data_IF_341405138989
#
_entry.id   IF_341405138989
#
_cell.length_a   1.000
_cell.length_b   1.000
_cell.length_c   1.000
_cell.angle_alpha   90.00
_cell.angle_beta   90.00
_cell.angle_gamma   90.00
#
_symmetry.space_group_name_H-M   'P 1'
#
loop_
_entity.id
_entity.type
_entity.pdbx_description
1 polymer ?
#
# COMPACT_ATOMS: atom_id res chain seq x y z
N UNK A 1 -6.33 5.82 -1.49
CA UNK A 1 -5.00 6.82 -1.02
C UNK A 1 -4.92 6.45 0.06
N UNK A 2 -3.48 5.60 0.69
CA UNK A 2 -3.02 5.05 1.77
C UNK A 2 -2.84 6.93 2.37
N UNK A 3 -3.57 6.31 4.03
CA UNK A 3 -3.01 8.20 4.79
C UNK A 3 -2.28 8.10 4.76
N UNK A 4 -1.06 8.98 4.84
CA UNK A 4 0.49 8.84 5.97
C UNK A 4 0.50 8.87 6.97
N UNK A 5 1.89 8.66 7.32
CA UNK A 5 2.08 8.62 8.93
C UNK A 5 1.94 9.81 9.32
N UNK A 6 1.75 9.95 10.34
CA UNK A 6 1.55 11.12 11.32
C UNK A 6 3.63 12.05 11.22
N UNK A 7 3.68 12.91 11.31
CA UNK A 7 5.00 13.33 11.26
C UNK A 7 6.15 13.31 12.70
N UNK A 8 6.86 12.41 12.63
CA UNK A 8 7.40 11.71 13.37
C UNK A 8 7.32 10.54 14.18
N UNK A 9 5.96 9.86 13.81
CA UNK A 9 5.70 8.92 14.01
C UNK A 9 6.36 7.72 12.69
N UNK A 10 6.36 6.41 13.59
CA UNK A 10 7.00 5.22 12.64
C UNK A 10 5.70 4.44 12.35
N UNK A 11 5.23 4.58 13.16
CA UNK A 11 3.12 3.60 13.04
C UNK A 11 2.43 4.30 12.90
N UNK A 12 1.22 3.66 12.39
CA UNK A 12 -0.13 4.38 12.00
C UNK A 12 -1.06 3.13 12.34
N UNK A 13 -1.76 2.96 13.24
CA UNK A 13 -2.76 1.93 13.53
C UNK A 13 -4.35 2.52 13.65
N UNK A 14 -5.00 1.66 13.18
CA UNK A 14 -6.24 2.17 12.55
C UNK A 14 -7.08 0.70 12.87
N UNK A 15 -8.73 1.14 13.48
CA UNK A 15 -9.64 0.12 13.10
C UNK A 15 -10.69 0.95 12.22
N UNK A 16 -11.16 0.30 11.15
CA UNK A 16 -12.18 0.72 10.36
C UNK A 16 -13.50 0.03 10.17
N UNK A 17 -14.38 0.34 10.10
CA UNK A 17 -15.70 -0.10 9.47
C UNK A 17 -16.22 0.54 7.93
N UNK A 18 -15.57 0.30 6.86
CA UNK A 18 -16.30 0.65 5.64
C UNK A 18 -17.29 0.00 4.97
N UNK A 19 -18.35 0.57 3.69
CA UNK A 19 -19.05 0.14 3.06
C UNK A 19 -18.36 -0.39 1.57
N UNK A 20 -19.10 -1.58 1.19
CA UNK A 20 -18.59 -2.84 0.05
C UNK A 20 -18.24 -1.61 -0.84
N UNK A 21 -19.31 -0.25 -1.03
CA UNK A 21 -18.77 0.41 -2.06
C UNK A 21 -17.22 0.95 -1.98
N UNK A 22 -16.49 0.94 -0.93
CA UNK A 22 -15.41 1.76 -0.54
C UNK A 22 -14.34 0.87 -1.04
N UNK A 23 -13.56 1.47 -2.06
CA UNK A 23 -12.40 0.53 -2.88
C UNK A 23 -11.43 1.32 -3.46
N UNK A 24 -10.24 0.98 -3.72
CA UNK A 24 -9.30 1.91 -4.52
C UNK A 24 -9.24 1.67 -5.99
N UNK A 25 -9.45 3.46 -6.23
CA UNK A 25 -9.92 3.37 -7.58
C UNK A 25 -9.03 3.33 -8.71
N UNK A 26 -7.63 3.06 -8.12
CA UNK A 26 -6.34 2.95 -8.67
C UNK A 26 -5.36 1.89 -7.57
N UNK A 27 -4.45 1.51 -8.30
CA UNK A 27 -3.03 0.87 -7.79
C UNK A 27 -2.42 1.70 -6.48
N UNK A 28 -2.06 1.91 -5.92
CA UNK A 28 -1.42 2.84 -4.85
C UNK A 28 -0.02 1.95 -4.26
N UNK A 29 1.09 2.59 -3.66
CA UNK A 29 2.16 2.35 -3.32
C UNK A 29 2.21 2.94 -2.00
N UNK A 30 2.99 2.16 -1.35
CA UNK A 30 3.91 2.17 -0.20
C UNK A 30 4.91 2.46 -0.26
N UNK A 31 5.65 3.74 -0.48
CA UNK A 31 6.82 4.01 -0.68
C UNK A 31 8.01 3.94 0.56
N UNK A 32 7.76 3.91 1.51
CA UNK A 32 8.43 4.07 2.45
C UNK A 32 7.59 3.63 4.13
N UNK A 33 7.00 2.68 3.69
CA UNK A 33 6.31 1.57 5.23
C UNK A 33 5.93 0.57 4.30
N UNK A 34 5.68 -0.46 5.64
CA UNK A 34 4.94 -1.78 5.29
C UNK A 34 3.30 -1.26 5.75
N UNK A 35 2.84 -2.43 4.98
CA UNK A 35 1.20 -2.24 5.65
C UNK A 35 1.10 -3.89 6.23
N UNK A 36 0.22 -4.18 7.32
CA UNK A 36 -0.91 -5.47 7.50
C UNK A 36 -1.80 -5.59 7.94
N UNK A 37 -3.03 -5.73 7.30
CA UNK A 37 -4.35 -5.63 7.72
C UNK A 37 -4.90 -6.99 8.42
N UNK A 38 -5.75 -6.59 9.22
CA UNK A 38 -6.15 -7.82 9.39
C UNK A 38 -7.69 -7.62 9.27
N UNK A 39 -8.34 -8.67 8.20
CA UNK A 39 -9.62 -8.59 7.72
C UNK A 39 -10.44 -9.34 8.99
N UNK A 40 -11.66 -8.66 9.28
CA UNK A 40 -12.88 -9.07 10.46
C UNK A 40 -13.39 -10.00 10.39
N UNK A 41 -13.67 -8.73 8.95
CA UNK A 41 -15.19 -9.25 8.63
C UNK A 41 -15.45 -8.95 7.04
N UNK A 42 -15.81 -9.40 6.36
CA UNK A 42 -15.84 -8.76 4.52
C UNK A 42 -15.04 -9.87 3.86
N UNK A 43 -15.04 -9.37 2.46
CA UNK A 43 -14.32 -10.19 1.12
C UNK A 43 -13.75 -8.99 0.31
N UNK A 44 -12.84 -9.01 0.11
CA UNK A 44 -11.86 -8.16 -0.55
C UNK A 44 -11.17 -9.49 -1.47
N UNK A 45 -11.08 -8.45 -2.83
CA UNK A 45 -9.96 -8.86 -3.53
C UNK A 45 -8.57 -7.93 -3.64
N UNK A 46 -7.28 -8.00 -3.50
CA UNK A 46 -6.24 -7.25 -3.52
C UNK A 46 -5.47 -7.68 -4.43
N UNK A 47 -5.22 -7.14 -5.80
CA UNK A 47 -4.60 -7.01 -6.83
C UNK A 47 -3.20 -6.47 -6.70
N UNK A 48 -1.91 -7.30 -6.86
CA UNK A 48 -0.71 -6.90 -7.44
C UNK A 48 -0.44 -6.67 -8.57
N UNK A 49 0.27 -6.42 -9.38
CA UNK A 49 1.00 -6.19 -10.95
C UNK A 49 1.10 -7.85 -11.49
N UNK A 50 1.50 -8.40 -10.62
CA UNK A 50 1.86 -10.18 -10.50
C UNK A 50 0.35 -10.96 -10.35
N UNK A 51 0.08 -10.67 -9.54
CA UNK A 51 -0.74 -11.89 -8.74
C UNK A 51 -2.29 -11.48 -8.49
N UNK A 52 -3.44 -11.84 -7.99
CA UNK A 52 -4.84 -11.51 -7.63
C UNK A 52 -5.05 -12.24 -6.16
N UNK A 53 -5.37 -11.69 -5.44
CA UNK A 53 -5.75 -12.52 -3.66
C UNK A 53 -7.09 -12.58 -3.18
N UNK A 54 -7.71 -13.33 -2.85
CA UNK A 54 -9.04 -12.93 -2.31
C UNK A 54 -8.64 -12.95 -0.51
N UNK A 55 -9.20 -11.86 -0.03
CA UNK A 55 -9.01 -11.87 1.21
C UNK A 55 -10.43 -12.33 2.15
N UNK A 56 -10.53 -13.00 2.70
CA UNK A 56 -11.40 -13.50 3.96
C UNK A 56 -11.58 -13.12 5.38
N UNK A 57 -12.53 -13.38 5.71
CA UNK A 57 -12.55 -12.96 7.17
C UNK A 57 -11.60 -13.79 7.92
N UNK A 58 -10.99 -13.58 8.76
CA UNK A 58 -9.89 -13.80 9.63
C UNK A 58 -8.51 -13.70 9.03
N UNK A 59 -8.51 -13.11 7.75
CA UNK A 59 -7.17 -13.31 7.22
C UNK A 59 -6.33 -12.11 7.17
N UNK A 60 -4.98 -12.70 7.58
CA UNK A 60 -4.26 -11.31 7.27
C UNK A 60 -3.88 -10.96 5.80
N UNK A 61 -3.29 -9.61 5.78
CA UNK A 61 -3.31 -8.98 4.42
C UNK A 61 -2.16 -7.99 4.64
N UNK A 62 -0.38 -8.74 4.14
CA UNK A 62 0.06 -8.01 4.11
C UNK A 62 0.24 -7.37 2.60
N UNK A 63 0.99 -6.07 3.59
CA UNK A 63 1.51 -4.97 2.31
C UNK A 63 2.97 -4.41 1.74
N UNK A 64 3.62 -4.92 1.03
CA UNK A 64 4.79 -4.94 0.81
C UNK A 64 5.16 -3.12 0.26
N UNK A 65 6.34 -3.08 0.99
CA UNK A 65 6.60 -1.78 0.35
C UNK A 65 7.43 -1.83 -0.87
N UNK A 66 7.40 -0.76 -2.09
CA UNK A 66 7.46 -0.28 -2.96
C UNK A 66 6.37 -1.31 -4.05
N UNK A 67 5.51 -2.20 -3.46
CA UNK A 67 4.60 -2.65 -4.33
C UNK A 67 3.43 -2.35 -4.71
N UNK A 68 3.13 -2.04 -5.88
CA UNK A 68 1.37 -1.71 -6.47
C UNK A 68 0.40 -2.74 -5.80
N UNK A 69 -0.38 -2.17 -5.17
CA UNK A 69 -1.80 -3.01 -5.08
C UNK A 69 -2.83 -1.69 -5.08
N UNK A 70 -3.90 -2.93 -5.14
CA UNK A 70 -5.28 -2.49 -4.95
C UNK A 70 -6.24 -3.31 -4.36
N UNK A 71 -7.39 -2.47 -3.62
CA UNK A 71 -8.16 -3.29 -2.78
C UNK A 71 -9.48 -2.61 -3.62
N UNK A 72 -10.06 -4.31 -3.67
CA UNK A 72 -11.86 -3.90 -4.52
C UNK A 72 -12.47 -4.69 -3.72
N UNK A 73 -14.04 -4.32 -3.44
CA UNK A 73 -15.03 -5.46 -2.98
C UNK A 73 -15.25 -6.94 -3.98
N UNK A 74 -15.48 -7.73 -3.01
CA UNK A 74 -15.94 -9.36 -3.80
C UNK A 74 -17.50 -9.28 -3.29
N UNK A 75 -17.38 -8.74 -2.54
CA UNK A 75 -19.25 -8.88 -2.36
C UNK A 75 -19.84 -7.59 -1.56
N UNK A 76 -21.22 -7.33 -1.82
CA UNK A 76 -21.39 -6.33 -1.31
C UNK A 76 -22.02 -6.53 0.00
N UNK A 77 -20.66 -6.95 1.06
CA UNK A 77 -20.77 -6.95 2.51
C UNK A 77 -20.11 -5.73 2.64
N UNK A 78 -20.40 -5.09 3.66
CA UNK A 78 -19.37 -3.95 4.27
C UNK A 78 -18.34 -4.69 5.03
N UNK A 79 -16.93 -4.26 5.05
CA UNK A 79 -15.84 -4.98 5.89
C UNK A 79 -15.54 -4.14 6.61
N UNK A 80 -14.69 -5.24 7.81
CA UNK A 80 -14.06 -4.56 9.10
C UNK A 80 -12.69 -4.66 8.93
N UNK A 81 -11.79 -4.14 9.36
CA UNK A 81 -10.25 -4.33 9.04
C UNK A 81 -9.49 -3.07 10.15
N UNK A 82 -8.57 -4.19 10.64
CA UNK A 82 -7.70 -3.60 11.82
C UNK A 82 -6.33 -3.50 11.13
N UNK A 83 -5.76 -2.38 10.48
CA UNK A 83 -4.51 -2.40 9.86
C UNK A 83 -3.24 -1.43 10.78
N UNK A 84 -2.19 -1.90 10.34
CA UNK A 84 -0.70 -1.17 11.08
C UNK A 84 -0.37 -0.89 9.43
N UNK A 85 0.41 0.11 9.79
CA UNK A 85 1.69 0.57 8.85
C UNK A 85 3.18 1.12 9.46
N UNK A 86 3.90 0.36 9.38
CA UNK A 86 5.23 1.01 9.70
C UNK A 86 6.16 0.90 8.99
N UNK A 87 7.35 2.14 9.04
CA UNK A 87 8.44 2.00 8.39
C UNK A 87 9.62 1.22 9.03
N UNK A 88 10.39 0.97 7.66
CA UNK A 88 11.34 -0.47 7.21
C UNK A 88 12.23 -0.35 8.73
N UNK A 89 12.87 1.26 9.15
CA UNK A 89 13.81 1.25 10.50
C UNK A 89 13.20 0.22 11.85
N UNK A 90 11.77 -0.29 11.81
CA UNK A 90 11.10 -1.03 12.92
C UNK A 90 11.57 -2.58 12.87
N UNK A 91 11.82 -2.73 11.50
CA UNK A 91 11.66 -4.52 11.54
C UNK A 91 13.28 -5.04 11.05
N UNK A 92 14.31 -4.26 11.87
CA UNK A 92 15.23 -4.23 11.55
C UNK A 92 16.13 -5.65 12.62
N UNK A 93 14.89 -5.63 13.82
CA UNK A 93 15.44 -7.17 14.45
C UNK A 93 14.61 -8.05 14.05
N UNK A 94 13.25 -8.10 13.69
CA UNK A 94 12.70 -9.23 13.39
C UNK A 94 13.66 -9.75 12.20
N UNK A 95 13.64 -9.01 11.32
CA UNK A 95 14.57 -9.27 9.95
C UNK A 95 16.13 -10.60 10.52
N UNK A 96 16.38 -10.00 11.69
CA UNK A 96 17.81 -10.94 12.08
C UNK A 96 17.35 -12.15 12.48
N UNK A 97 15.99 -12.15 12.88
CA UNK A 97 15.92 -13.13 13.69
C UNK A 97 15.38 -14.05 12.86
N UNK A 98 14.31 -13.85 12.26
CA UNK A 98 13.73 -14.91 11.06
C UNK A 98 14.28 -15.17 9.63
N UNK A 99 14.96 -13.89 9.21
CA UNK A 99 15.40 -14.19 8.02
C UNK A 99 15.05 -12.94 7.21
N UNK A 100 16.45 -11.79 6.34
CA UNK A 100 15.73 -11.03 5.06
C UNK A 100 14.63 -11.25 4.38
N UNK A 101 14.98 -12.36 3.82
CA UNK A 101 14.52 -13.30 2.46
C UNK A 101 13.27 -13.94 2.97
N UNK A 102 13.03 -14.40 4.06
CA UNK A 102 11.87 -14.79 4.68
C UNK A 102 10.84 -13.59 5.09
N UNK A 103 11.29 -12.33 5.71
CA UNK A 103 10.48 -11.55 6.01
C UNK A 103 10.06 -10.95 4.51
N UNK A 104 11.17 -10.26 3.17
CA UNK A 104 10.45 -9.86 2.47
C UNK A 104 9.55 -10.86 1.49
N UNK A 105 9.61 -12.40 1.43
CA UNK A 105 8.49 -13.57 1.25
C UNK A 105 7.64 -13.01 1.90
N UNK A 106 7.33 -13.15 3.12
CA UNK A 106 6.19 -13.28 3.73
C UNK A 106 5.14 -11.69 3.46
N UNK A 107 6.01 -10.44 3.44
CA UNK A 107 5.34 -9.33 3.52
C UNK A 107 4.89 -9.86 1.96
N UNK A 108 5.40 -10.22 0.54
CA UNK A 108 4.39 -10.57 -0.35
C UNK A 108 3.61 -11.45 -0.59
N UNK A 109 3.09 -12.20 0.34
CA UNK A 109 2.06 -12.91 0.12
C UNK A 109 0.95 -12.06 0.78
N UNK A 110 0.08 -11.51 0.07
CA UNK A 110 -1.40 -10.19 0.40
C UNK A 110 -2.49 -11.10 1.07
N UNK A 111 -2.98 -12.31 1.09
CA UNK A 111 -3.23 -13.39 1.83
C UNK A 111 -3.33 -14.48 2.79
N UNK A 112 -2.99 -14.31 3.77
CA UNK A 112 -2.71 -15.62 4.62
C UNK A 112 -3.68 -15.20 5.51
N UNK A 113 -4.39 -16.86 5.67
CA UNK A 113 -5.16 -17.92 6.16
C UNK A 113 -4.09 -18.50 7.87
N UNK A 114 -5.28 -17.77 9.24
CA UNK A 114 -4.75 -18.74 10.24
C UNK A 114 -5.83 -19.44 10.97
N UNK A 115 -5.32 -20.45 11.73
CA UNK A 115 -5.95 -21.15 12.50
C UNK A 115 -7.00 -20.75 12.98
N UNK A 116 -7.95 -20.92 13.53
CA UNK A 116 -9.22 -20.25 14.40
C UNK A 116 -9.11 -19.96 15.83
N UNK A 117 -8.02 -20.48 16.48
CA UNK A 117 -7.29 -20.54 18.30
C UNK A 117 -6.69 -19.16 17.72
N UNK A 118 -5.73 -18.85 16.97
CA UNK A 118 -4.82 -17.68 16.66
C UNK A 118 -5.47 -16.63 16.50
N UNK A 119 -7.24 -16.22 15.96
CA UNK A 119 -7.78 -15.35 15.16
C UNK A 119 -7.65 -14.25 16.43
N UNK A 120 -8.17 -14.75 17.59
CA UNK A 120 -8.52 -13.76 19.16
C UNK A 120 -7.06 -13.38 19.89
N UNK A 121 -6.05 -13.27 19.47
CA UNK A 121 -5.11 -13.41 19.60
C UNK A 121 -4.42 -11.94 18.72
N UNK A 122 -4.52 -12.24 17.49
CA UNK A 122 -4.42 -10.70 16.39
C UNK A 122 -5.53 -9.52 16.78
N UNK A 123 -6.21 -10.06 17.10
CA UNK A 123 -7.40 -9.02 17.13
C UNK A 123 -6.52 -8.27 19.11
N UNK A 124 -6.40 -9.03 20.24
CA UNK A 124 -5.90 -8.22 21.18
C UNK A 124 -4.64 -7.66 20.30
N UNK A 125 -3.60 -8.17 19.80
CA UNK A 125 -2.15 -7.49 19.53
C UNK A 125 -2.74 -6.28 18.51
N UNK A 126 -4.05 -6.13 18.16
CA UNK A 126 -4.21 -4.83 17.25
C UNK A 126 -4.51 -3.85 18.45
N UNK A 127 -5.93 -4.19 19.12
CA UNK A 127 -6.35 -3.59 20.28
C UNK A 127 -5.13 -3.12 21.17
N UNK A 128 -4.34 -3.46 21.54
CA UNK A 128 -3.22 -2.67 22.25
C UNK A 128 -2.44 -1.98 21.37
N UNK A 129 -2.50 -2.44 20.27
CA UNK A 129 -1.71 -1.64 19.14
C UNK A 129 -2.41 -0.27 19.00
N UNK A 130 -3.06 -0.41 19.12
CA UNK A 130 -4.22 1.32 19.35
C UNK A 130 -4.32 1.99 20.35
N UNK A 131 -4.24 1.30 21.66
CA UNK A 131 -4.25 1.90 23.16
C UNK A 131 -2.97 2.56 22.90
N UNK A 132 -1.44 1.94 22.45
CA UNK A 132 -0.66 2.73 22.64
C UNK A 132 -0.17 3.74 21.56
N UNK A 133 -1.22 3.43 20.45
CA UNK A 133 -0.66 4.27 19.44
C UNK A 133 -1.43 5.95 19.48
N UNK A 134 -2.86 5.63 20.17
CA UNK A 134 -3.70 6.69 21.21
C UNK A 134 -3.19 7.44 21.84
N UNK A 135 -2.25 6.92 23.17
CA UNK A 135 -1.70 7.55 23.99
C UNK A 135 -0.42 7.91 23.64
N UNK A 136 0.49 8.27 22.58
CA UNK A 136 1.72 7.71 21.80
C UNK A 136 2.68 8.79 22.99
N UNK A 137 3.02 8.23 24.10
CA UNK A 137 3.88 8.88 24.92
C UNK A 137 5.47 8.36 24.46
N UNK A 138 6.83 8.67 25.40
CA UNK A 138 7.66 7.94 25.56
C UNK A 138 8.11 6.89 25.31
N UNK A 139 7.62 5.89 25.18
CA UNK A 139 7.46 4.39 25.38
C UNK A 139 6.59 3.50 24.01
N UNK A 140 5.53 4.21 23.97
CA UNK A 140 4.76 4.03 22.92
C UNK A 140 4.97 3.39 21.49
N UNK A 141 6.11 3.64 20.97
CA UNK A 141 7.11 3.75 20.08
C UNK A 141 7.57 1.92 20.09
N UNK A 142 8.29 1.71 21.40
CA UNK A 142 8.94 0.45 21.88
C UNK A 142 7.65 -0.31 21.98
N UNK A 143 7.06 -0.27 22.63
CA UNK A 143 5.33 -1.20 23.16
C UNK A 143 4.94 -1.83 21.19
N UNK A 144 4.73 -0.65 20.64
CA UNK A 144 4.22 -0.50 19.47
C UNK A 144 5.18 -1.30 18.38
N UNK A 145 6.54 -1.54 18.47
CA UNK A 145 7.58 -2.50 17.97
C UNK A 145 7.44 -3.74 18.43
N UNK A 146 7.31 -4.03 19.84
CA UNK A 146 7.58 -5.27 20.06
C UNK A 146 5.66 -6.26 19.91
N UNK A 147 4.94 -5.11 19.87
CA UNK A 147 3.32 -6.11 19.26
C UNK A 147 3.72 -6.41 17.92
N UNK A 148 4.13 -5.02 16.82
CA UNK A 148 4.44 -5.66 15.61
C UNK A 148 5.12 -6.88 15.22
N UNK A 149 6.26 -7.39 16.09
CA UNK A 149 7.01 -8.58 16.35
C UNK A 149 6.29 -9.55 16.33
N UNK A 150 5.60 -9.46 17.32
CA UNK A 150 4.21 -10.39 17.72
C UNK A 150 3.80 -11.02 16.52
N UNK A 151 2.87 -9.92 15.72
CA UNK A 151 2.14 -10.17 14.34
C UNK A 151 2.93 -10.61 13.40
N UNK A 152 4.08 -10.63 13.21
CA UNK A 152 4.94 -10.57 12.17
C UNK A 152 5.29 -12.52 12.94
N UNK A 153 5.75 -12.67 14.01
CA UNK A 153 5.44 -14.26 14.47
C UNK A 153 4.84 -15.11 13.88
N UNK A 154 3.66 -14.54 14.53
CA UNK A 154 2.16 -15.27 14.53
C UNK A 154 1.88 -15.55 12.54
N UNK A 155 2.06 -14.31 11.85
CA UNK A 155 2.34 -14.46 10.62
C UNK A 155 3.22 -15.62 9.71
N UNK A 156 4.21 -15.83 10.53
CA UNK A 156 5.64 -16.30 9.82
C UNK A 156 5.54 -17.85 10.52
N UNK A 157 4.84 -18.40 12.13
CA UNK A 157 4.64 -19.51 12.23
C UNK A 157 3.23 -20.49 11.85
N UNK A 158 2.62 -19.54 11.60
CA UNK A 158 1.19 -19.80 11.30
C UNK A 158 0.51 -19.36 10.59
N UNK A 159 1.02 -18.49 9.36
CA UNK A 159 0.12 -17.88 8.11
C UNK A 159 0.29 -19.10 7.28
N UNK A 160 -0.89 -19.46 6.23
CA UNK A 160 -1.09 -20.37 5.43
C UNK A 160 -1.36 -19.36 4.49
N UNK A 161 -0.41 -19.27 3.29
CA UNK A 161 -0.52 -18.45 1.87
C UNK A 161 -1.99 -19.43 1.35
N UNK A 162 -3.07 -18.20 1.30
CA UNK A 162 -4.13 -18.79 0.55
C UNK A 162 -4.05 -18.88 -1.04
N UNK A 163 -5.30 -20.02 -1.40
CA UNK A 163 -5.29 -20.18 -2.68
C UNK A 163 -5.55 -18.50 -4.14
N UNK A 164 -4.57 -18.53 -4.43
CA UNK A 164 -4.02 -17.34 -5.60
C UNK A 164 -4.60 -18.20 -6.41
N UNK A 165 -5.79 -16.91 -7.17
CA UNK A 165 -6.22 -17.48 -8.66
C UNK A 165 -4.88 -16.83 -9.13
N UNK A 166 -3.85 -17.42 -10.00
CA UNK A 166 -3.30 -16.64 -11.14
C UNK A 166 -4.30 -16.32 -11.94
N UNK A 167 -4.65 -15.11 -11.59
CA UNK A 167 -5.03 -14.09 -13.21
C UNK A 167 -3.89 -14.55 -13.97
N UNK A 168 -3.85 -14.74 -15.16
CA UNK A 168 -2.88 -14.68 -16.09
C UNK A 168 -3.21 -13.06 -16.10
N UNK A 169 -2.62 -12.38 -15.73
CA UNK A 169 -2.85 -10.54 -15.84
C UNK A 169 -2.14 -11.00 -17.59
N UNK A 170 -3.34 -10.06 -18.67
CA UNK A 170 -3.13 -10.06 -19.44
C UNK A 170 -1.92 -9.35 -19.84
N UNK A 171 -1.38 -10.02 -20.69
CA UNK A 171 0.36 -9.33 -21.53
C UNK A 171 0.31 -7.58 -21.40
N UNK A 172 -1.42 -6.97 -21.76
CA UNK A 172 -1.83 -5.59 -21.92
C UNK A 172 -1.59 -5.25 -20.21
N UNK A 173 -1.66 -5.67 -19.10
CA UNK A 173 -1.85 -4.88 -17.86
C UNK A 173 -0.15 -5.15 -17.44
N UNK A 174 0.77 -5.90 -17.55
CA UNK A 174 1.87 -5.96 -17.28
C UNK A 174 2.75 -4.47 -18.22
N UNK A 175 2.62 -4.52 -19.69
CA UNK A 175 3.20 -3.35 -19.92
C UNK A 175 2.23 -1.95 -19.56
N UNK A 176 1.42 -1.84 -18.97
CA UNK A 176 0.55 -0.55 -17.95
C UNK A 176 1.05 -0.53 -16.74
N UNK A 177 1.89 -1.74 -16.02
CA UNK A 177 2.28 -1.57 -15.35
C UNK A 177 3.99 -0.93 -14.91
N UNK A 178 4.50 -1.32 -16.40
CA UNK A 178 6.07 -0.88 -15.99
C UNK A 178 6.20 0.34 -16.87
N UNK A 179 5.13 0.76 -17.32
CA UNK A 179 4.73 2.35 -17.97
C UNK A 179 4.59 3.29 -16.67
N UNK A 180 3.64 2.59 -15.29
CA UNK A 180 3.42 3.01 -14.23
C UNK A 180 5.01 2.99 -13.37
N UNK A 181 5.73 2.34 -13.16
CA UNK A 181 6.98 2.15 -12.94
C UNK A 181 8.16 3.29 -13.45
N UNK A 182 7.62 3.27 -14.83
CA UNK A 182 8.32 4.11 -15.15
C UNK A 182 7.93 5.75 -14.93
N UNK A 183 6.98 5.95 -15.24
CA UNK A 183 6.46 7.22 -14.84
C UNK A 183 6.78 7.65 -13.57
N UNK A 184 7.06 6.62 -11.93
CA UNK A 184 7.35 6.86 -10.56
C UNK A 184 8.74 7.28 -10.58
N UNK A 185 9.56 6.96 -11.68
CA UNK A 185 11.12 7.13 -11.88
C UNK A 185 11.54 8.36 -12.95
N UNK A 186 10.51 9.02 -13.18
CA UNK A 186 10.64 9.62 -14.65
C UNK A 186 9.39 11.02 -14.69
N UNK A 187 8.74 10.92 -13.36
CA UNK A 187 8.15 11.88 -13.41
C UNK A 187 8.23 13.41 -13.37
N UNK A 188 9.08 13.61 -12.71
CA UNK A 188 9.86 15.12 -12.97
C UNK A 188 10.12 15.57 -14.31
N UNK A 189 10.28 14.41 -15.58
CA UNK A 189 10.56 14.89 -17.16
C UNK A 189 9.31 14.69 -17.14
N UNK A 190 8.36 15.06 -16.84
CA UNK A 190 6.59 14.55 -17.60
C UNK A 190 6.66 14.41 -18.98
N UNK A 191 6.79 13.11 -19.11
CA UNK A 191 6.53 12.20 -19.92
C UNK A 191 5.75 12.55 -20.85
N UNK A 192 5.65 12.66 -21.96
CA UNK A 192 4.37 12.69 -23.02
C UNK A 192 3.40 11.24 -23.31
N UNK A 193 2.29 11.45 -23.36
CA UNK A 193 1.58 10.34 -23.70
C UNK A 193 1.67 9.91 -24.72
N UNK A 194 2.10 10.22 -26.02
CA UNK A 194 3.09 9.90 -27.21
C UNK A 194 4.21 8.77 -26.92
N UNK A 195 5.28 9.52 -25.83
CA UNK A 195 6.71 8.56 -25.38
C UNK A 195 6.00 7.08 -24.58
N UNK A 196 5.15 7.58 -23.81
CA UNK A 196 4.49 6.09 -22.78
C UNK A 196 3.87 5.39 -23.85
N UNK A 197 2.78 5.99 -24.63
CA UNK A 197 2.12 4.80 -25.61
C UNK A 197 3.08 4.15 -26.44
N UNK A 198 4.16 5.05 -26.73
CA UNK A 198 5.47 4.45 -28.06
C UNK A 198 6.41 2.95 -26.90
N UNK A 199 6.38 3.72 -25.54
CA UNK A 199 7.25 2.50 -25.07
C UNK A 199 5.94 1.41 -24.27
N UNK A 200 4.74 1.08 -24.55
CA UNK A 200 3.99 0.28 -24.29
C UNK A 200 3.54 -0.87 -25.73
N UNK A 201 4.00 0.22 -26.59
CA UNK A 201 3.52 -1.05 -27.97
C UNK A 201 2.57 -0.11 -28.48
N UNK A 202 1.83 0.82 -28.15
CA UNK A 202 0.38 1.23 -28.03
C UNK A 202 0.01 2.74 -29.06
N UNK A 203 -1.12 2.20 -29.62
CA UNK A 203 -1.78 4.03 -30.43
C UNK A 203 -1.88 5.02 -28.60
N UNK A 204 -1.59 6.00 -28.60
CA UNK A 204 -1.90 6.75 -27.86
C UNK A 204 -3.75 6.95 -27.33
N UNK A 205 -4.57 6.68 -28.49
CA UNK A 205 -5.70 6.65 -27.89
C UNK A 205 -6.20 4.91 -27.31
N UNK A 206 -5.75 3.90 -27.52
CA UNK A 206 -5.57 2.88 -26.74
C UNK A 206 -4.33 2.53 -25.61
N UNK A 207 -3.73 3.65 -25.35
CA UNK A 207 -2.41 3.80 -24.31
C UNK A 207 -3.63 3.86 -23.00
N UNK A 208 -4.49 5.27 -23.33
CA UNK A 208 -5.32 6.31 -22.44
C UNK A 208 -6.00 5.29 -22.13
N UNK A 209 -6.74 4.57 -22.56
CA UNK A 209 -8.25 3.92 -22.45
C UNK A 209 -7.43 2.70 -21.55
N UNK A 210 -6.29 2.12 -21.56
CA UNK A 210 -6.12 0.83 -20.97
C UNK A 210 -5.56 1.66 -19.27
N UNK A 211 -4.43 2.57 -19.82
CA UNK A 211 -4.39 3.39 -18.48
C UNK A 211 -5.42 3.74 -17.05
N UNK A 212 -6.45 4.52 -18.14
CA UNK A 212 -7.65 4.61 -17.50
C UNK A 212 -8.14 3.17 -16.62
N UNK A 213 -8.15 2.25 -17.76
CA UNK A 213 -8.95 1.11 -16.81
C UNK A 213 -7.84 0.79 -15.97
N UNK A 214 -6.59 0.56 -15.94
CA UNK A 214 -5.66 -0.07 -15.10
C UNK A 214 -5.92 0.84 -13.48
N UNK A 215 -5.15 2.58 -13.97
CA UNK A 215 -5.64 3.12 -12.70
C UNK A 215 -6.72 3.97 -11.99
N UNK A 216 -7.86 3.67 -12.73
CA UNK A 216 -8.89 4.55 -12.50
C UNK A 216 -8.78 5.84 -12.93
N UNK A 217 -8.22 6.68 -13.48
CA UNK A 217 -8.00 8.12 -13.71
C UNK A 217 -7.42 8.11 -15.13
N UNK A 218 -6.86 9.29 -15.63
CA UNK A 218 -6.37 9.96 -16.80
C UNK A 218 -5.14 10.26 -16.43
N UNK A 219 -3.87 9.69 -17.11
CA UNK A 219 -2.66 10.23 -17.24
C UNK A 219 -2.57 11.34 -16.59
N UNK A 220 -2.73 12.60 -17.05
CA UNK A 220 -2.55 13.68 -16.09
C UNK A 220 -3.44 13.45 -15.22
N UNK A 221 -4.24 13.19 -14.26
CA UNK A 221 -4.77 13.01 -12.89
C UNK A 221 -4.13 12.13 -12.41
N UNK A 222 -3.33 11.27 -12.70
CA UNK A 222 -2.56 10.17 -11.93
C UNK A 222 -0.90 11.10 -11.75
N UNK A 223 -0.43 11.72 -12.47
CA UNK A 223 0.93 12.69 -12.29
C UNK A 223 0.77 13.48 -11.57
N UNK A 224 -0.53 14.44 -11.35
CA UNK A 224 -0.49 15.40 -10.53
C UNK A 224 -0.74 14.93 -8.95
N UNK A 225 -1.66 13.98 -8.92
CA UNK A 225 -1.99 13.03 -7.87
C UNK A 225 -0.40 12.33 -7.36
N UNK A 226 0.47 11.95 -7.89
CA UNK A 226 1.61 11.29 -7.63
C UNK A 226 2.69 12.93 -7.18
N UNK A 227 2.99 13.67 -7.97
CA UNK A 227 3.45 15.04 -7.36
C UNK A 227 2.58 15.38 -6.17
N UNK A 228 1.08 15.61 -5.89
CA UNK A 228 0.97 16.24 -4.99
C UNK A 228 1.60 15.22 -3.27
N UNK A 229 1.07 14.09 -3.64
CA UNK A 229 1.87 13.12 -2.43
C UNK A 229 3.37 13.69 -2.23
N UNK A 230 3.89 13.60 -2.90
CA UNK A 230 5.42 13.93 -2.98
C UNK A 230 5.51 15.53 -2.12
N UNK A 231 4.70 16.57 -2.85
CA UNK A 231 4.55 17.44 -2.24
C UNK A 231 4.56 17.98 -0.94
N UNK A 232 3.04 16.84 -0.67
CA UNK A 232 3.58 16.75 1.01
C UNK A 232 4.03 16.33 1.60
N UNK A 233 5.15 15.22 0.75
CA UNK A 233 6.13 14.45 1.99
C UNK A 233 7.36 16.36 2.10
N UNK A 234 7.64 16.31 0.85
CA UNK A 234 8.31 17.25 1.05
C UNK A 234 8.31 18.66 1.89
N UNK A 235 6.67 19.10 2.03
CA UNK A 235 6.56 20.32 3.03
C UNK A 235 6.54 19.99 4.41
N UNK A 236 6.65 18.48 4.94
CA UNK A 236 6.19 18.04 6.01
C UNK A 236 7.82 17.80 6.28
N UNK A 237 8.82 16.94 5.35
CA UNK A 237 10.43 17.00 6.19
C UNK A 237 11.37 17.54 5.70
N UNK A 238 11.44 18.95 4.75
CA UNK A 238 12.17 19.84 4.02
C UNK A 238 11.89 21.05 4.46
N UNK A 239 13.10 21.91 4.61
CA UNK A 239 12.73 23.47 5.07
C UNK A 239 12.59 24.44 3.92
N UNK A 240 12.57 23.79 2.72
CA UNK A 240 11.93 24.18 1.48
C UNK A 240 10.62 25.00 1.22
N UNK A 241 10.57 26.07 0.71
CA UNK A 241 9.29 26.80 0.34
C UNK A 241 8.45 26.59 -0.80
N UNK A 242 6.86 26.77 -0.31
CA UNK A 242 5.92 25.70 -1.21
C UNK A 242 6.75 26.26 -3.12
N UNK A 243 7.23 27.49 -3.17
CA UNK A 243 7.69 27.87 -4.96
C UNK A 243 8.60 26.78 -4.73
N UNK A 244 9.61 27.02 -4.36
CA UNK A 244 10.70 25.73 -4.40
C UNK A 244 9.96 24.36 -4.75
N UNK A 245 9.48 23.98 -3.88
CA UNK A 245 8.77 22.61 -4.39
C UNK A 245 8.28 22.67 -5.29
N UNK A 246 7.38 23.58 -5.72
CA UNK A 246 6.67 24.16 -6.76
C UNK A 246 7.42 23.63 -8.42
N UNK A 247 8.36 24.19 -8.36
CA UNK A 247 9.21 24.46 -9.47
C UNK A 247 9.95 23.07 -9.59
N UNK A 248 10.59 22.23 -7.81
CA UNK A 248 10.94 21.20 -8.34
C UNK A 248 10.71 19.89 -8.77
N UNK A 249 8.68 20.21 -8.03
CA UNK A 249 7.95 18.67 -8.97
C UNK A 249 7.59 19.44 -10.72
N UNK A 250 7.74 20.45 -10.96
CA UNK A 250 7.71 20.80 -12.18
C UNK A 250 6.21 21.10 -12.22
N UNK A 251 5.57 21.93 -11.37
CA UNK A 251 4.60 22.63 -11.65
C UNK A 251 4.52 23.86 -12.59
N UNK A 252 3.52 23.92 -13.37
CA UNK A 252 3.57 25.08 -13.89
C UNK A 252 3.25 26.74 -13.53
N UNK A 253 2.70 26.09 -12.16
CA UNK A 253 2.45 28.03 -11.30
C UNK A 253 2.12 27.31 -10.03
N UNK A 254 2.78 27.89 -9.02
CA UNK A 254 2.42 27.77 -7.47
C UNK A 254 1.08 27.76 -7.25
N UNK A 255 0.22 28.56 -8.26
CA UNK A 255 -1.73 28.06 -7.81
C UNK A 255 -1.85 27.48 -7.91
N UNK A 256 -1.39 26.10 -8.82
CA UNK A 256 -2.16 25.34 -8.84
C UNK A 256 -1.87 24.03 -8.09
N UNK A 257 -0.55 24.54 -7.01
CA UNK A 257 0.00 24.21 -5.84
C UNK A 257 -0.75 23.19 -4.78
#
# INVERSE_FOLDING_TARGET
MAIPLKKGYKFRVEHVTKPASNYMPSFDIYEKYYGIGYLVKGDRQVSTPERTFFVHDGYLSPVSMGVYHKSSPLSDRNYEVYAVRFVSSVTTRIKEIIGENEFNDLMLHTALSVPDEIKPKIIDIYEQMLIEYDNYDSVAEFALQNLLEQLILIMYRYGTVAETSEIHISTADTEIMDILSYIDTNFMNNPSVSELAKKAGLSESHFMKRFRDATGCSYKTYVNRYKNKIAQTMLTESPKSIQEISNELGFCNSNYF
#
